data_IF_670780901509
#
_entry.id   IF_670780901509
#
_cell.length_a   1.000
_cell.length_b   1.000
_cell.length_c   1.000
_cell.angle_alpha   90.00
_cell.angle_beta   90.00
_cell.angle_gamma   90.00
#
_symmetry.space_group_name_H-M   'P 1'
#
loop_
_entity.id
_entity.type
_entity.pdbx_description
1 polymer ?
#
# COMPACT_ATOMS: atom_id res chain seq x y z
N UNK A 1 14.92 -1.77 -12.10
CA UNK A 1 13.70 -1.76 -11.48
C UNK A 1 12.77 -2.27 -12.58
N UNK A 2 11.86 -2.81 -11.83
CA UNK A 2 10.68 -3.69 -12.60
C UNK A 2 9.29 -3.07 -12.35
N UNK A 3 8.61 -2.74 -13.44
CA UNK A 3 7.40 -2.24 -13.62
C UNK A 3 6.18 -3.03 -13.66
N UNK A 4 5.48 -3.42 -12.41
CA UNK A 4 4.34 -3.93 -11.99
C UNK A 4 3.41 -3.11 -12.48
N UNK A 5 1.98 -4.03 -13.09
CA UNK A 5 0.83 -3.39 -13.47
C UNK A 5 -0.01 -4.05 -12.35
N UNK A 6 -1.09 -3.30 -11.67
CA UNK A 6 -2.07 -4.20 -11.18
C UNK A 6 -2.92 -4.93 -11.83
N UNK A 7 -3.49 -6.24 -11.01
CA UNK A 7 -4.73 -7.15 -11.55
C UNK A 7 -5.35 -6.69 -10.90
N UNK A 8 -6.41 -7.85 -11.18
CA UNK A 8 -7.92 -7.50 -10.57
C UNK A 8 -8.44 -7.93 -9.19
N UNK A 9 -6.98 -8.38 -8.69
CA UNK A 9 -6.94 -8.68 -7.38
C UNK A 9 -6.97 -7.53 -6.30
N UNK A 10 -5.52 -7.07 -6.95
CA UNK A 10 -4.76 -5.25 -6.38
C UNK A 10 -6.33 -4.33 -6.37
N UNK A 11 -7.05 -4.66 -7.62
CA UNK A 11 -8.31 -3.63 -8.10
C UNK A 11 -9.23 -3.75 -6.84
N UNK A 12 -9.54 -5.03 -6.58
CA UNK A 12 -10.45 -4.93 -5.05
C UNK A 12 -9.51 -4.84 -3.76
N UNK A 13 -8.07 -5.06 -3.79
CA UNK A 13 -7.56 -5.00 -2.48
C UNK A 13 -7.39 -3.39 -2.44
N UNK A 14 -7.18 -2.66 -3.44
CA UNK A 14 -7.04 -0.77 -3.34
C UNK A 14 -8.83 -0.47 -2.65
N UNK A 15 -9.93 -1.16 -3.46
CA UNK A 15 -11.46 -0.57 -2.83
C UNK A 15 -11.35 -0.99 -1.43
N UNK A 16 -10.61 -1.98 -0.78
CA UNK A 16 -11.16 -2.56 0.60
C UNK A 16 -9.79 -1.42 1.88
N UNK A 17 -8.74 -1.03 0.96
CA UNK A 17 -8.09 -0.32 1.68
C UNK A 17 -8.81 0.92 2.06
N UNK A 18 -8.96 1.51 0.86
CA UNK A 18 -9.98 3.26 0.40
C UNK A 18 -11.37 2.72 1.73
N UNK A 19 -11.84 1.72 1.66
CA UNK A 19 -12.91 1.79 2.40
C UNK A 19 -12.77 1.49 3.70
N UNK A 20 -11.65 0.95 4.20
CA UNK A 20 -11.11 0.88 5.76
C UNK A 20 -10.51 2.20 6.26
N UNK A 21 -9.92 2.90 5.22
CA UNK A 21 -9.46 4.44 6.30
C UNK A 21 -10.07 5.02 5.37
N UNK A 22 -11.76 5.42 5.14
CA UNK A 22 -12.40 6.37 4.53
C UNK A 22 -12.23 7.51 5.52
N UNK A 23 -12.02 7.58 6.58
CA UNK A 23 -11.29 9.42 7.73
C UNK A 23 -10.41 9.59 7.53
N UNK A 24 -9.25 9.11 6.73
CA UNK A 24 -7.90 9.21 6.58
C UNK A 24 -7.64 9.34 5.18
N UNK A 25 -6.80 10.25 4.39
CA UNK A 25 -6.94 10.83 3.70
C UNK A 25 -5.56 9.77 2.29
N UNK A 26 -6.25 8.70 2.60
CA UNK A 26 -5.48 7.40 1.60
C UNK A 26 -6.11 7.90 -0.15
N UNK A 27 -5.44 7.85 -0.86
CA UNK A 27 -5.70 8.13 -2.10
C UNK A 27 -5.41 6.42 -3.09
N UNK A 28 -6.21 6.48 -4.22
CA UNK A 28 -5.85 5.54 -4.82
C UNK A 28 -4.24 5.24 -5.21
N UNK A 29 -3.46 5.87 -5.44
CA UNK A 29 -2.42 5.68 -5.60
C UNK A 29 -1.79 4.99 -4.52
N UNK A 30 -1.67 5.51 -3.17
CA UNK A 30 -1.20 4.95 -1.36
C UNK A 30 -1.69 3.42 -1.91
N UNK A 31 -2.87 3.51 -1.49
CA UNK A 31 -3.18 2.48 -1.61
C UNK A 31 -2.90 0.92 -2.55
N UNK A 32 -2.79 1.59 -3.93
CA UNK A 32 -2.49 0.75 -5.45
C UNK A 32 -0.95 -0.13 -4.54
N UNK A 33 0.31 0.80 -3.85
CA UNK A 33 1.64 0.82 -3.72
C UNK A 33 1.55 -0.69 -2.93
N UNK A 34 0.30 0.06 -1.59
CA UNK A 34 -0.07 -1.44 -0.42
C UNK A 34 -0.64 -2.82 -1.00
N UNK A 35 -1.23 -2.41 -1.78
CA UNK A 35 -1.94 -3.94 -2.45
C UNK A 35 -1.04 -4.78 -3.15
N UNK A 36 -0.40 -3.80 -3.94
CA UNK A 36 0.78 -4.21 -5.00
C UNK A 36 1.77 -5.20 -3.64
N UNK A 37 2.46 -4.78 -2.79
CA UNK A 37 3.46 -5.23 -1.81
C UNK A 37 3.02 -6.05 -1.22
N UNK A 38 2.04 -6.13 -0.66
CA UNK A 38 0.90 -7.06 -0.02
C UNK A 38 0.68 -8.38 -0.46
N UNK A 39 0.20 -8.54 -2.25
CA UNK A 39 0.76 -9.40 -3.26
C UNK A 39 1.87 -10.29 -3.53
N UNK A 40 2.89 -8.98 -3.54
CA UNK A 40 3.74 -9.59 -4.31
C UNK A 40 5.10 -9.75 -2.33
N UNK A 41 4.40 -9.23 -1.42
CA UNK A 41 5.44 -9.73 0.05
C UNK A 41 6.37 -8.58 0.20
N UNK A 42 6.41 -7.79 -0.24
CA UNK A 42 7.51 -6.75 -0.49
C UNK A 42 7.48 -5.81 1.17
N UNK A 43 8.12 -5.58 1.44
CA UNK A 43 8.61 -5.07 2.92
C UNK A 43 8.76 -3.49 2.95
N UNK A 44 9.60 -3.44 2.11
CA UNK A 44 10.45 -1.89 1.77
C UNK A 44 9.48 -1.30 1.02
N UNK A 45 9.34 0.02 1.25
CA UNK A 45 8.49 0.88 0.41
C UNK A 45 9.05 2.23 0.27
N UNK A 46 9.58 2.62 -0.89
CA UNK A 46 10.23 4.10 -1.24
C UNK A 46 9.36 4.79 -1.56
N UNK A 47 8.97 6.17 -0.23
CA UNK A 47 7.97 7.34 -0.28
C UNK A 47 8.48 8.28 0.54
N UNK A 48 8.14 9.18 0.14
CA UNK A 48 8.68 10.55 0.63
C UNK A 48 7.30 10.93 2.00
N UNK A 49 6.23 10.05 1.82
CA UNK A 49 5.27 10.53 2.61
C UNK A 49 4.93 9.50 3.72
N UNK A 50 6.04 9.29 4.56
CA UNK A 50 6.19 8.78 5.77
C UNK A 50 5.36 8.47 6.68
N UNK A 51 4.54 9.71 6.92
CA UNK A 51 3.13 10.07 7.31
C UNK A 51 2.04 9.64 6.94
N UNK A 52 1.58 8.87 5.82
CA UNK A 52 0.71 8.78 5.55
C UNK A 52 1.14 6.42 5.68
N UNK A 53 2.25 6.41 4.91
CA UNK A 53 2.31 5.35 5.24
C UNK A 53 2.41 4.43 7.06
N UNK A 54 2.87 5.22 7.56
CA UNK A 54 2.95 4.32 8.85
C UNK A 54 1.54 4.32 9.52
N UNK A 55 1.02 5.04 9.32
CA UNK A 55 -0.62 4.50 9.59
C UNK A 55 -1.06 3.31 8.61
N UNK A 56 -0.54 3.01 7.95
CA UNK A 56 -1.37 1.66 7.64
C UNK A 56 -0.45 0.99 8.05
N UNK A 57 -1.25 -0.31 8.46
CA UNK A 57 -1.06 -1.72 9.12
C UNK A 57 -1.32 -2.85 7.53
N UNK A 58 0.20 -3.50 6.86
CA UNK A 58 -0.04 -4.76 5.56
C UNK A 58 -0.48 -5.51 6.30
N UNK A 59 -1.19 -6.76 5.49
CA UNK A 59 -1.49 -7.86 5.86
C UNK A 59 -0.49 -8.88 6.30
N UNK A 60 1.16 -8.57 5.40
CA UNK A 60 2.51 -9.51 6.24
C UNK A 60 2.85 -9.27 6.46
N UNK A 61 2.98 -8.12 7.14
CA UNK A 61 4.05 -7.55 8.34
C UNK A 61 3.30 -6.51 9.03
N UNK A 62 3.83 -6.58 10.20
CA UNK A 62 3.58 -5.48 10.99
C UNK A 62 3.06 -3.59 10.84
N UNK A 63 4.62 -3.71 9.19
CA UNK A 63 4.67 -2.27 9.44
C UNK A 63 5.31 -2.19 7.69
N UNK A 64 5.65 -1.58 7.10
CA UNK A 64 6.63 -0.81 6.13
C UNK A 64 7.79 -0.80 6.49
N UNK A 65 8.99 -1.22 6.14
CA UNK A 65 10.05 -0.20 5.95
C UNK A 65 9.84 1.08 5.58
N UNK A 66 10.22 1.84 5.25
CA UNK A 66 10.23 3.44 4.52
C UNK A 66 11.39 3.60 4.36
N UNK A 67 11.75 4.02 2.80
CA UNK A 67 12.55 4.09 2.32
C UNK A 67 12.56 5.19 1.45
N UNK A 68 14.03 6.14 1.78
CA UNK A 68 14.39 6.80 2.61
C UNK A 68 14.00 7.33 3.65
#
# INVERSE_FOLDING_TARGET
>A
MVQVFPDARDMARIAELMHRYRGFPLGVADASVVAVAERLKLTDVATLDHRHFRALVPEHVPAFTLLP
#
